data_IF_156754220322
#
_entry.id   IF_156754220322
#
_cell.length_a   1.000
_cell.length_b   1.000
_cell.length_c   1.000
_cell.angle_alpha   90.00
_cell.angle_beta   90.00
_cell.angle_gamma   90.00
#
_symmetry.space_group_name_H-M   'P 1'
#
loop_
_entity.id
_entity.type
_entity.pdbx_description
1 polymer ?
#
# COMPACT_ATOMS: atom_id res chain seq x y z
N UNK A 1 10.02 -0.70 -12.44
CA UNK A 1 10.03 0.09 -12.31
C UNK A 1 10.92 1.01 -12.63
N UNK A 2 10.24 2.76 -13.07
CA UNK A 2 10.12 3.49 -13.86
C UNK A 2 11.46 4.25 -13.02
N UNK A 3 12.79 4.92 -12.94
CA UNK A 3 13.56 5.42 -12.16
C UNK A 3 13.19 7.03 -12.32
N UNK A 4 12.92 7.09 -13.15
CA UNK A 4 12.38 9.14 -13.41
C UNK A 4 11.50 9.41 -12.93
N UNK A 5 9.95 8.51 -12.83
CA UNK A 5 9.42 8.42 -11.96
C UNK A 5 9.13 8.65 -10.83
N UNK A 6 9.87 7.72 -10.50
CA UNK A 6 10.44 7.57 -8.83
C UNK A 6 11.14 8.84 -8.00
N UNK A 7 12.18 8.88 -8.80
CA UNK A 7 12.70 10.43 -8.82
C UNK A 7 12.06 12.29 -8.75
N UNK A 8 11.31 11.91 -9.57
CA UNK A 8 10.78 13.24 -9.77
C UNK A 8 9.29 13.05 -8.39
N UNK A 9 8.93 11.78 -7.66
CA UNK A 9 8.18 12.01 -7.03
C UNK A 9 8.84 12.10 -5.71
N UNK A 10 10.02 11.36 -5.33
CA UNK A 10 11.03 12.14 -4.35
C UNK A 10 10.71 13.44 -4.38
N UNK A 11 11.09 14.01 -5.22
CA UNK A 11 11.23 15.84 -5.33
C UNK A 11 10.24 15.92 -4.82
N UNK A 12 9.05 15.61 -5.48
CA UNK A 12 8.19 16.12 -5.15
C UNK A 12 7.36 15.94 -3.74
N UNK A 13 7.52 14.96 -3.35
CA UNK A 13 7.25 14.85 -1.45
C UNK A 13 8.40 15.72 -0.93
N UNK A 14 9.56 15.64 -1.10
CA UNK A 14 10.61 16.55 -0.41
C UNK A 14 9.65 17.77 -0.73
N UNK A 15 9.35 18.32 -1.53
CA UNK A 15 9.26 19.60 -1.84
C UNK A 15 7.59 19.96 -0.77
N UNK A 16 7.01 19.22 -0.75
CA UNK A 16 5.55 18.92 0.09
C UNK A 16 5.76 19.06 1.40
N UNK A 17 6.54 18.85 2.03
CA UNK A 17 7.69 18.98 3.43
C UNK A 17 8.43 19.72 3.66
N UNK A 18 8.41 20.81 2.73
CA UNK A 18 8.99 21.68 2.71
C UNK A 18 10.79 21.90 2.89
N UNK A 19 11.46 20.21 2.30
CA UNK A 19 12.93 20.18 2.91
C UNK A 19 13.62 20.26 1.57
N UNK A 20 14.74 21.06 1.81
CA UNK A 20 15.35 21.13 1.03
C UNK A 20 16.68 19.56 0.36
N UNK A 21 17.14 19.79 -0.57
CA UNK A 21 18.01 18.29 -0.54
C UNK A 21 18.59 18.26 0.09
N UNK A 22 19.39 19.14 0.74
CA UNK A 22 20.47 19.26 2.21
C UNK A 22 19.90 18.87 3.08
N UNK A 23 18.63 19.43 3.44
CA UNK A 23 18.00 19.18 4.61
C UNK A 23 17.79 18.05 4.60
N UNK A 24 16.96 16.66 3.32
CA UNK A 24 17.16 15.24 3.54
C UNK A 24 17.51 14.84 3.37
N UNK A 25 18.91 14.75 3.13
CA UNK A 25 19.94 14.21 3.13
C UNK A 25 20.64 14.65 4.68
N UNK A 26 20.66 14.95 5.25
CA UNK A 26 20.71 15.44 6.62
C UNK A 26 20.15 14.16 7.44
N UNK A 27 18.60 14.09 7.11
CA UNK A 27 18.17 13.65 8.11
C UNK A 27 17.71 11.72 7.62
N UNK A 28 18.81 12.04 6.65
CA UNK A 28 19.21 9.72 6.49
C UNK A 28 20.82 9.91 6.12
N UNK A 29 21.71 11.19 6.94
CA UNK A 29 22.77 10.84 7.00
C UNK A 29 23.76 10.51 5.69
N UNK A 30 23.23 11.34 4.31
CA UNK A 30 23.62 11.02 3.28
C UNK A 30 24.01 12.12 2.87
N UNK A 31 24.74 12.34 1.27
CA UNK A 31 24.92 13.38 0.85
C UNK A 31 24.06 14.01 0.04
N UNK A 32 23.48 15.10 -0.10
CA UNK A 32 22.84 16.03 -0.96
C UNK A 32 23.46 15.36 -2.12
N UNK A 33 24.44 15.14 -2.93
CA UNK A 33 24.33 14.47 -4.16
C UNK A 33 23.78 13.18 -4.15
N UNK A 34 23.80 12.20 -3.60
CA UNK A 34 23.14 10.86 -3.65
C UNK A 34 21.65 11.40 -3.39
N UNK A 35 20.85 12.20 -2.73
CA UNK A 35 19.37 12.76 -3.08
C UNK A 35 19.25 13.36 -4.32
N UNK A 36 19.99 13.99 -4.85
CA UNK A 36 19.81 15.12 -6.18
C UNK A 36 20.09 13.60 -7.33
N UNK A 37 20.96 12.54 -7.09
CA UNK A 37 20.94 11.83 -8.21
C UNK A 37 19.90 10.94 -7.85
N UNK A 38 18.77 10.40 -7.11
CA UNK A 38 17.43 9.70 -7.36
C UNK A 38 16.52 10.75 -8.00
N UNK A 39 16.62 12.27 -7.43
CA UNK A 39 15.43 12.94 -8.02
C UNK A 39 15.92 12.89 -9.45
N UNK A 40 16.97 12.93 -9.96
CA UNK A 40 17.38 13.12 -11.46
C UNK A 40 16.81 11.23 -11.93
N UNK A 41 16.71 11.28 -11.45
CA UNK A 41 16.18 9.35 -11.88
C UNK A 41 17.78 8.81 -12.45
N UNK A 42 19.14 8.79 -11.77
CA UNK A 42 20.06 8.06 -12.12
C UNK A 42 20.83 7.45 -11.03
N UNK A 43 19.98 7.22 -10.27
CA UNK A 43 20.31 6.00 -9.38
C UNK A 43 18.90 5.86 -8.33
N UNK A 44 18.78 4.58 -7.20
CA UNK A 44 17.73 4.38 -6.75
C UNK A 44 18.53 4.33 -5.21
N UNK A 45 17.41 4.56 -4.04
CA UNK A 45 18.36 4.23 -2.48
C UNK A 45 18.50 3.31 -2.25
N UNK A 46 19.16 2.74 -1.65
CA UNK A 46 19.65 1.27 -1.15
C UNK A 46 18.98 0.64 0.15
N UNK A 47 18.76 -0.35 0.06
CA UNK A 47 17.30 -1.13 0.47
C UNK A 47 17.66 -0.25 1.98
N UNK A 48 18.48 -0.21 2.95
CA UNK A 48 18.77 0.20 3.98
C UNK A 48 17.93 1.63 3.82
N UNK A 49 18.14 2.53 3.46
CA UNK A 49 17.28 3.66 3.15
C UNK A 49 15.84 3.53 2.54
N UNK A 50 15.23 2.69 1.99
CA UNK A 50 13.99 2.72 1.71
C UNK A 50 12.67 3.31 2.65
N UNK A 51 12.82 2.90 4.22
CA UNK A 51 12.43 2.69 5.29
C UNK A 51 12.16 3.85 5.42
N UNK A 52 13.67 4.73 5.89
CA UNK A 52 14.24 5.86 6.32
C UNK A 52 13.71 6.84 5.33
N UNK A 53 13.66 7.24 4.07
CA UNK A 53 13.04 7.60 3.46
C UNK A 53 11.62 8.00 3.37
N UNK A 54 10.92 6.87 3.48
CA UNK A 54 9.67 6.82 3.40
C UNK A 54 8.95 7.15 4.70
N UNK A 55 9.98 6.92 5.95
CA UNK A 55 9.44 7.87 6.92
C UNK A 55 9.65 9.11 6.70
N UNK A 56 10.45 10.34 6.31
CA UNK A 56 11.17 11.45 6.28
C UNK A 56 10.14 12.26 5.13
N UNK A 57 9.69 11.38 4.31
CA UNK A 57 8.68 11.91 3.30
C UNK A 57 6.87 11.60 3.47
N UNK A 58 6.74 11.06 4.61
CA UNK A 58 5.55 10.39 5.15
C UNK A 58 5.12 9.73 3.72
N UNK A 59 5.02 8.99 3.39
CA UNK A 59 5.18 8.23 2.78
C UNK A 59 5.21 6.61 2.59
N UNK A 60 4.25 5.54 2.21
CA UNK A 60 4.79 3.92 1.87
C UNK A 60 5.62 3.61 1.05
N UNK A 61 5.96 2.49 1.57
CA UNK A 61 6.94 1.92 0.15
C UNK A 61 5.97 2.11 -1.07
N UNK A 62 5.01 1.20 -1.08
CA UNK A 62 4.07 0.98 -2.35
C UNK A 62 3.80 2.47 -3.21
N UNK A 63 3.77 3.58 -2.40
CA UNK A 63 3.68 4.77 -3.00
C UNK A 63 5.14 5.14 -3.83
N UNK A 64 6.47 4.59 -2.60
CA UNK A 64 7.23 5.30 -3.44
C UNK A 64 7.68 4.36 -4.77
N UNK A 65 7.19 2.69 -4.91
CA UNK A 65 7.62 2.55 -6.25
C UNK A 65 6.58 2.92 -7.34
N UNK A 66 5.41 3.20 -6.59
CA UNK A 66 4.25 3.21 -7.78
C UNK A 66 5.17 4.82 -8.50
N UNK A 67 5.53 5.50 -7.63
CA UNK A 67 5.86 7.33 -7.99
C UNK A 67 5.19 8.13 -8.09
N UNK A 68 3.72 7.71 -7.11
CA UNK A 68 2.13 8.71 -7.02
C UNK A 68 1.81 8.45 -5.55
N UNK A 69 1.27 8.83 -5.43
CA UNK A 69 0.41 9.12 -4.19
C UNK A 69 -0.93 8.22 -4.42
N UNK A 70 -0.91 7.21 -3.15
CA UNK A 70 -1.97 6.03 -3.00
C UNK A 70 -2.93 6.42 -2.26
N UNK A 71 -3.87 6.68 -2.29
CA UNK A 71 -5.56 6.97 -1.66
C UNK A 71 -5.59 5.88 -0.78
N UNK A 72 -6.10 6.08 0.48
CA UNK A 72 -6.33 4.85 1.72
C UNK A 72 -7.67 4.41 0.42
N UNK A 73 -8.34 4.60 -0.35
CA UNK A 73 -9.43 4.49 -1.19
C UNK A 73 -9.13 3.14 -2.00
N UNK A 74 -7.72 3.44 -2.85
CA UNK A 74 -7.39 3.12 -3.65
C UNK A 74 -6.56 1.69 -3.43
N UNK A 75 -6.02 1.91 -2.33
CA UNK A 75 -5.01 1.17 -1.82
C UNK A 75 -6.52 -0.25 -0.55
N UNK A 76 -7.05 0.11 -0.59
CA UNK A 76 -8.59 -0.75 0.00
C UNK A 76 -8.99 -1.74 -1.62
N UNK A 77 -9.29 -1.03 -2.22
CA UNK A 77 -9.70 -1.83 -4.10
C UNK A 77 -9.03 -2.62 -4.38
N UNK A 78 -7.72 -2.54 -4.10
CA UNK A 78 -6.21 -2.77 -4.87
C UNK A 78 -6.21 -4.48 -3.82
N UNK A 79 -6.14 -4.68 -2.76
CA UNK A 79 -6.32 -5.36 -1.56
C UNK A 79 -7.62 -6.56 -1.88
N UNK A 80 -9.03 -5.69 -1.79
CA UNK A 80 -10.20 -6.33 -2.38
C UNK A 80 -10.06 -7.40 -3.46
N UNK A 81 -9.11 -6.77 -4.68
CA UNK A 81 -9.55 -7.01 -5.89
C UNK A 81 -8.44 -8.35 -5.52
N UNK A 82 -7.03 -8.00 -5.06
CA UNK A 82 -6.41 -9.35 -5.36
C UNK A 82 -6.79 -10.28 -4.07
N UNK A 83 -7.48 -10.25 -3.13
CA UNK A 83 -8.23 -11.46 -2.46
C UNK A 83 -8.66 -11.75 -3.12
N UNK A 84 -9.63 -11.34 -4.07
CA UNK A 84 -10.68 -11.42 -5.23
C UNK A 84 -10.23 -12.78 -5.95
N UNK A 85 -9.00 -12.20 -6.73
CA UNK A 85 -7.71 -13.27 -7.63
C UNK A 85 -7.71 -14.30 -7.10
N UNK A 86 -6.74 -14.57 -5.94
CA UNK A 86 -6.57 -15.12 -5.22
C UNK A 86 -7.58 -16.02 -4.55
N UNK A 87 -9.58 -15.99 -4.37
CA UNK A 87 -10.21 -16.78 -4.68
C UNK A 87 -10.56 -17.42 -5.65
N UNK A 88 -10.36 -16.64 -6.55
CA UNK A 88 -10.75 -17.80 -7.91
C UNK A 88 -10.07 -18.35 -8.52
N UNK A 89 -8.19 -18.45 -8.61
CA UNK A 89 -7.26 -19.04 -8.95
C UNK A 89 -7.09 -20.37 -8.10
N UNK A 90 -7.49 -20.32 -7.02
CA UNK A 90 -7.56 -21.56 -5.70
C UNK A 90 -8.85 -22.35 -6.18
N UNK A 91 -9.47 -22.36 -6.95
CA UNK A 91 -10.90 -22.64 -7.44
C UNK A 91 -11.21 -23.39 -5.54
N UNK A 92 -12.02 -22.50 -5.30
CA UNK A 92 -12.13 -22.64 -3.83
C UNK A 92 -14.01 -22.91 -3.82
N UNK A 93 -13.87 -24.29 -4.76
CA UNK A 93 -15.03 -24.89 -4.46
C UNK A 93 -15.55 -25.53 -3.07
N UNK A 94 -14.00 -25.75 -2.28
CA UNK A 94 -14.21 -26.63 -1.10
C UNK A 94 -14.72 -24.79 -0.48
N UNK A 95 -14.76 -23.95 -0.34
CA UNK A 95 -14.84 -22.91 0.33
C UNK A 95 -16.72 -22.58 -0.10
N UNK A 96 -17.50 -23.03 -0.95
CA UNK A 96 -18.39 -22.67 -1.39
C UNK A 96 -19.57 -22.79 0.37
N UNK A 97 -19.84 -23.91 1.37
CA UNK A 97 -20.38 -23.91 2.41
C UNK A 97 -19.81 -22.46 3.44
N UNK A 98 -18.26 -22.10 3.19
CA UNK A 98 -18.07 -21.26 3.76
C UNK A 98 -18.77 -19.17 3.58
N UNK A 99 -18.88 -19.58 1.46
CA UNK A 99 -19.51 -18.20 1.32
C UNK A 99 -20.91 -18.54 1.45
N UNK A 100 -21.53 -19.01 1.78
CA UNK A 100 -22.88 -19.71 2.09
C UNK A 100 -23.18 -18.90 3.37
N UNK A 101 -22.15 -19.42 4.79
CA UNK A 101 -22.51 -18.97 5.80
C UNK A 101 -22.16 -17.33 6.08
N UNK A 102 -21.01 -16.85 4.88
CA UNK A 102 -20.83 -15.57 4.54
C UNK A 102 -22.38 -14.82 4.59
N UNK A 103 -22.85 -15.42 3.52
CA UNK A 103 -23.87 -14.78 2.27
C UNK A 103 -24.93 -14.89 3.48
N UNK A 104 -25.23 -15.65 4.37
CA UNK A 104 -26.03 -15.76 5.62
C UNK A 104 -26.05 -14.66 6.66
N UNK A 105 -24.48 -14.89 6.66
CA UNK A 105 -24.00 -13.83 7.97
C UNK A 105 -24.29 -12.05 8.13
N UNK A 106 -24.40 -11.61 6.62
CA UNK A 106 -25.31 -10.55 6.01
C UNK A 106 -26.32 -10.32 6.51
N UNK A 107 -27.25 -11.62 6.90
CA UNK A 107 -28.89 -11.46 7.79
C UNK A 107 -28.27 -11.92 9.24
N UNK A 108 -27.74 -11.51 9.50
CA UNK A 108 -27.50 -11.66 11.48
C UNK A 108 -28.82 -12.08 12.25
N UNK A 109 -29.97 -10.99 11.66
CA UNK A 109 -30.98 -11.00 12.65
C UNK A 109 -31.64 -12.66 11.85
N UNK A 110 -31.37 -12.76 11.15
CA UNK A 110 -32.25 -14.02 10.32
C UNK A 110 -31.60 -15.41 10.38
N UNK A 111 -30.52 -15.40 11.16
CA UNK A 111 -29.49 -16.68 11.76
C UNK A 111 -30.04 -16.83 13.14
N UNK A 112 -30.17 -15.82 13.72
CA UNK A 112 -30.55 -15.43 15.04
C UNK A 112 -31.78 -16.81 15.26
N UNK A 113 -33.19 -15.66 14.50
CA UNK A 113 -33.95 -16.41 14.49
C UNK A 113 -33.80 -17.54 14.39
N UNK A 114 -33.35 -18.51 13.43
CA UNK A 114 -32.91 -19.21 13.03
C UNK A 114 -32.91 -20.82 14.06
N UNK A 115 -31.99 -19.71 14.68
CA UNK A 115 -30.59 -20.76 15.91
C UNK A 115 -31.93 -20.73 17.06
N UNK A 116 -33.12 -19.75 17.32
CA UNK A 116 -34.13 -19.07 18.03
C UNK A 116 -34.89 -20.92 17.93
N UNK A 117 -35.66 -20.83 16.51
CA UNK A 117 -36.66 -21.50 16.00
C UNK A 117 -35.80 -22.96 16.25
N UNK A 118 -34.80 -23.33 16.31
CA UNK A 118 -33.71 -24.64 16.06
C UNK A 118 -34.04 -24.86 18.07
N UNK A 119 -33.43 -24.25 18.54
CA UNK A 119 -33.31 -24.35 20.10
C UNK A 119 -35.19 -24.23 20.57
N UNK A 120 -35.89 -23.55 20.40
CA UNK A 120 -37.46 -23.66 20.73
C UNK A 120 -38.19 -24.28 20.13
#
# INVERSE_FOLDING_TARGET
MDQKKIGAFIAQCRKEKSLTQIQLAELLDITNQAVSKWENGRGMPDVSLLQPLCDALGISLNELFSGEHISAEEYKGKAEENISKLYKEKQIANLKPIKYLFSTCSNVTLLVAVIELAVG
#
